data_IF_476690565040
#
_entry.id   IF_476690565040
#
_cell.length_a   1.000
_cell.length_b   1.000
_cell.length_c   1.000
_cell.angle_alpha   90.00
_cell.angle_beta   90.00
_cell.angle_gamma   90.00
#
_symmetry.space_group_name_H-M   'P 1'
#
loop_
_entity.id
_entity.type
_entity.pdbx_description
1 polymer ?
#
# COMPACT_ATOMS: atom_id res chain seq x y z
N UNK A 1 5.80 17.95 -1.64
CA UNK A 1 4.53 17.73 -2.26
C UNK A 1 4.24 16.02 -1.54
N UNK A 2 3.10 15.48 -1.48
CA UNK A 2 2.88 13.96 -0.89
C UNK A 2 3.29 13.30 -2.68
N UNK A 3 3.66 12.09 -2.81
CA UNK A 3 3.47 11.42 -3.74
C UNK A 3 4.34 11.75 -4.64
N UNK A 4 5.48 13.06 -5.04
CA UNK A 4 6.37 13.36 -5.72
C UNK A 4 7.27 12.13 -5.98
N UNK A 5 7.66 12.20 -6.96
CA UNK A 5 8.71 11.30 -7.94
C UNK A 5 10.20 11.98 -8.25
N UNK A 6 11.24 11.62 -7.88
CA UNK A 6 12.33 12.18 -8.67
C UNK A 6 13.27 10.88 -9.43
N UNK A 7 13.90 11.19 -10.36
CA UNK A 7 14.43 10.81 -11.08
C UNK A 7 15.76 10.44 -10.91
N UNK A 8 16.16 9.07 -10.33
CA UNK A 8 17.92 8.78 -10.26
C UNK A 8 18.63 8.79 -11.37
N UNK A 9 19.85 9.15 -10.98
CA UNK A 9 20.71 9.40 -12.18
C UNK A 9 21.30 8.20 -13.02
N UNK A 10 21.02 7.15 -11.71
CA UNK A 10 21.82 6.15 -12.42
C UNK A 10 21.57 5.31 -13.10
N UNK A 11 20.16 4.80 -13.35
CA UNK A 11 19.39 3.99 -13.82
C UNK A 11 18.28 4.46 -14.31
N UNK A 12 17.84 5.79 -14.18
CA UNK A 12 16.69 6.27 -14.71
C UNK A 12 15.29 6.00 -13.65
N UNK A 13 15.42 5.07 -12.24
CA UNK A 13 14.40 4.75 -11.74
C UNK A 13 13.65 5.90 -11.11
N UNK A 14 12.44 5.79 -10.64
CA UNK A 14 12.11 6.51 -9.39
C UNK A 14 11.77 6.53 -8.07
N UNK A 15 12.44 7.50 -7.57
CA UNK A 15 12.12 7.65 -5.84
C UNK A 15 10.98 8.35 -5.34
N UNK A 16 9.95 7.86 -4.92
CA UNK A 16 9.24 8.78 -4.15
C UNK A 16 8.93 9.29 -2.84
N UNK A 17 9.14 10.47 -2.93
CA UNK A 17 9.23 11.33 -1.78
C UNK A 17 7.55 11.74 -1.54
N UNK A 18 7.43 10.88 -0.01
CA UNK A 18 6.16 11.36 0.61
C UNK A 18 6.29 12.65 1.82
N UNK A 19 5.44 13.30 1.97
CA UNK A 19 6.00 14.10 3.16
C UNK A 19 4.43 14.32 4.25
N UNK A 20 4.58 13.83 5.25
CA UNK A 20 3.47 13.23 6.03
C UNK A 20 3.56 15.11 7.15
N UNK A 21 2.21 15.31 7.06
CA UNK A 21 2.33 17.09 7.60
C UNK A 21 1.98 16.47 9.44
N UNK A 22 1.11 15.31 9.41
CA UNK A 22 1.03 15.00 10.70
C UNK A 22 2.21 14.84 11.93
N UNK A 23 3.02 13.94 11.34
CA UNK A 23 4.44 13.47 12.36
C UNK A 23 5.46 14.42 11.78
N UNK A 24 5.52 15.55 10.71
CA UNK A 24 6.56 16.28 10.20
C UNK A 24 7.43 15.00 9.49
N UNK A 25 7.15 13.45 9.47
CA UNK A 25 8.15 12.72 8.76
C UNK A 25 8.24 12.85 7.75
N UNK A 26 9.21 12.85 6.46
CA UNK A 26 9.71 12.93 5.23
C UNK A 26 10.17 11.48 4.84
N UNK A 27 9.51 10.48 3.70
CA UNK A 27 10.06 9.16 3.01
C UNK A 27 10.92 9.39 1.67
N UNK A 28 11.73 8.17 1.49
CA UNK A 28 12.13 8.29 0.40
C UNK A 28 12.07 6.60 -0.08
N UNK A 29 11.21 6.52 -1.22
CA UNK A 29 10.63 5.02 -1.30
C UNK A 29 10.13 4.53 -0.18
N UNK A 30 9.73 4.99 1.21
CA UNK A 30 9.73 4.12 2.11
C UNK A 30 10.51 4.46 3.06
N UNK A 31 11.36 4.55 2.72
CA UNK A 31 12.64 4.91 3.93
C UNK A 31 12.57 6.47 4.67
N UNK A 32 12.41 6.32 5.66
CA UNK A 32 12.61 7.79 6.58
C UNK A 32 13.35 8.55 6.18
N UNK A 33 13.62 9.86 5.97
CA UNK A 33 15.08 10.68 6.32
C UNK A 33 15.11 11.26 7.22
N UNK A 34 16.22 10.67 8.22
CA UNK A 34 16.25 10.62 9.87
C UNK A 34 16.98 12.34 10.13
N UNK A 35 17.90 12.65 8.71
CA UNK A 35 18.73 13.59 8.97
C UNK A 35 18.88 14.14 7.34
N UNK A 36 17.67 15.50 7.57
CA UNK A 36 17.68 16.24 5.90
C UNK A 36 18.74 17.38 5.75
N UNK A 37 19.14 17.72 4.65
CA UNK A 37 19.86 19.09 4.20
C UNK A 37 21.38 19.06 4.65
N UNK A 38 22.47 17.85 4.91
CA UNK A 38 23.47 17.50 5.31
C UNK A 38 24.40 18.27 4.05
N UNK A 39 24.82 19.73 4.09
CA UNK A 39 25.46 20.17 3.00
C UNK A 39 27.01 19.46 2.93
N UNK A 40 26.99 19.52 1.32
CA UNK A 40 28.77 18.91 1.10
C UNK A 40 28.89 20.05 0.18
N UNK A 41 30.11 20.06 -0.18
CA UNK A 41 31.13 20.67 -1.39
C UNK A 41 30.45 20.92 -2.57
N UNK A 42 29.70 19.63 -2.76
CA UNK A 42 29.47 19.24 -4.28
C UNK A 42 27.51 18.99 -4.37
N UNK A 43 27.07 18.77 -2.97
CA UNK A 43 25.43 18.41 -2.95
C UNK A 43 25.04 18.37 -1.46
N UNK A 44 24.34 18.03 -1.57
CA UNK A 44 23.14 17.93 -0.19
C UNK A 44 23.27 16.28 0.38
N UNK A 45 23.41 15.84 1.23
CA UNK A 45 22.82 14.68 1.78
C UNK A 45 21.81 14.82 2.87
N UNK A 46 20.80 13.75 2.43
CA UNK A 46 19.94 12.84 3.03
C UNK A 46 19.95 11.97 4.15
N UNK A 47 20.16 11.97 5.24
CA UNK A 47 20.05 10.52 5.85
C UNK A 47 18.96 9.64 6.14
N UNK A 48 19.13 8.47 5.33
CA UNK A 48 17.63 7.67 5.33
C UNK A 48 17.68 6.88 6.52
N UNK A 49 16.64 6.46 7.23
CA UNK A 49 16.94 4.96 8.09
C UNK A 49 17.55 3.76 7.64
N UNK A 50 17.10 3.01 6.01
CA UNK A 50 17.31 1.99 5.49
C UNK A 50 17.83 2.24 4.17
N UNK A 51 18.26 1.01 3.22
CA UNK A 51 18.40 1.19 2.09
C UNK A 51 17.18 1.27 1.36
N UNK A 52 17.23 1.99 0.54
CA UNK A 52 15.98 2.64 -0.92
C UNK A 52 15.63 1.47 -1.48
N UNK A 53 14.62 0.94 -1.70
CA UNK A 53 13.80 0.18 -2.86
C UNK A 53 13.59 0.90 -3.58
N UNK A 54 14.14 0.59 -5.19
CA UNK A 54 13.57 1.61 -6.60
C UNK A 54 12.01 0.96 -6.33
N UNK A 55 10.82 2.03 -6.98
CA UNK A 55 10.01 1.49 -7.26
C UNK A 55 10.09 0.34 -8.34
N UNK A 56 9.01 -1.10 -8.61
CA UNK A 56 8.68 -1.82 -9.46
C UNK A 56 8.22 -1.23 -10.67
N UNK A 57 8.23 -1.65 -11.68
CA UNK A 57 8.42 -1.29 -12.93
C UNK A 57 6.39 -1.50 -13.30
N UNK A 58 5.71 -2.70 -12.46
CA UNK A 58 4.72 -3.22 -12.41
C UNK A 58 3.66 -1.94 -11.44
N UNK A 59 2.21 -2.36 -11.63
CA UNK A 59 1.22 -1.96 -10.53
C UNK A 59 1.08 -3.19 -9.47
N UNK A 60 0.74 -2.53 -8.30
CA UNK A 60 0.67 -3.60 -7.50
C UNK A 60 -0.08 -4.78 -7.60
N UNK A 61 -1.09 -4.64 -8.09
CA UNK A 61 -2.07 -6.15 -8.98
C UNK A 61 -0.68 -6.51 -9.58
N UNK A 62 0.15 -6.33 -10.25
CA UNK A 62 1.13 -6.60 -11.22
C UNK A 62 2.11 -7.68 -10.23
N UNK A 63 2.49 -6.75 -9.43
CA UNK A 63 2.53 -7.81 -7.84
C UNK A 63 2.89 -8.67 -7.36
N UNK A 64 1.38 -8.46 -6.72
CA UNK A 64 0.61 -9.45 -6.01
C UNK A 64 0.37 -10.86 -6.66
N UNK A 65 0.34 -10.38 -8.37
CA UNK A 65 0.02 -11.58 -9.49
C UNK A 65 1.30 -12.78 -9.12
N UNK A 66 2.60 -12.24 -8.90
CA UNK A 66 4.27 -13.14 -9.01
C UNK A 66 3.93 -13.62 -7.77
N UNK A 67 2.99 -13.80 -6.77
CA UNK A 67 3.20 -14.11 -5.43
C UNK A 67 2.24 -15.55 -5.24
N UNK A 68 2.61 -16.72 -5.07
CA UNK A 68 1.21 -17.21 -4.68
C UNK A 68 0.45 -17.83 -3.12
N UNK A 69 0.73 -16.82 -2.67
CA UNK A 69 0.02 -16.74 -1.15
C UNK A 69 -0.97 -15.67 -1.48
N UNK A 70 -1.28 -15.26 -2.44
CA UNK A 70 -2.70 -14.40 -3.20
C UNK A 70 -3.08 -14.39 -4.20
N UNK A 71 -2.92 -15.90 -4.30
CA UNK A 71 -3.78 -16.28 -5.78
C UNK A 71 -5.21 -15.98 -5.42
N UNK A 72 -5.60 -16.52 -4.67
CA UNK A 72 -7.31 -16.03 -3.84
C UNK A 72 -7.88 -15.16 -4.67
N UNK A 73 -6.70 -14.06 -3.96
CA UNK A 73 -7.43 -12.52 -4.10
C UNK A 73 -6.99 -12.18 -5.96
N UNK A 74 -5.76 -12.64 -6.26
CA UNK A 74 -6.25 -12.77 -7.79
C UNK A 74 -7.11 -12.96 -8.35
N UNK A 75 -7.66 -14.03 -8.15
CA UNK A 75 -8.76 -14.54 -8.57
C UNK A 75 -10.13 -13.90 -8.32
N UNK A 76 -10.43 -12.90 -7.08
CA UNK A 76 -10.93 -12.74 -6.88
C UNK A 76 -11.13 -11.25 -7.54
N UNK A 77 -9.88 -10.35 -7.79
CA UNK A 77 -9.94 -8.72 -8.72
C UNK A 77 -10.27 -9.61 -10.65
N UNK A 78 -9.91 -10.68 -10.64
CA UNK A 78 -10.09 -11.10 -12.22
C UNK A 78 -12.11 -11.44 -12.33
N UNK A 79 -12.44 -12.32 -11.26
CA UNK A 79 -14.45 -12.68 -11.28
C UNK A 79 -15.35 -11.03 -10.79
N UNK A 80 -14.68 -10.13 -10.15
CA UNK A 80 -14.91 -8.88 -9.97
C UNK A 80 -14.79 -7.73 -11.25
N UNK A 81 -13.95 -8.10 -12.08
CA UNK A 81 -13.29 -7.51 -13.73
C UNK A 81 -13.14 -6.04 -13.36
N UNK A 82 -11.86 -6.25 -11.73
CA UNK A 82 -11.59 -4.84 -11.60
C UNK A 82 -9.75 -4.57 -11.47
N UNK A 83 -9.22 -6.03 -12.01
CA UNK A 83 -7.86 -5.35 -12.71
C UNK A 83 -7.73 -4.26 -13.14
N UNK A 84 -8.11 -3.87 -14.58
CA UNK A 84 -8.01 -2.71 -15.39
C UNK A 84 -8.32 -1.40 -15.00
N UNK A 85 -9.10 -1.46 -13.84
CA UNK A 85 -9.11 -0.39 -13.05
C UNK A 85 -8.12 0.12 -11.92
N UNK A 86 -7.71 -0.78 -11.21
CA UNK A 86 -6.94 -0.96 -10.19
C UNK A 86 -5.22 -0.87 -10.66
N UNK A 87 -4.95 -1.67 -11.80
CA UNK A 87 -3.99 -1.09 -12.79
C UNK A 87 -3.47 0.82 -13.28
N UNK A 88 -4.87 1.27 -13.74
CA UNK A 88 -5.11 2.49 -13.52
C UNK A 88 -4.84 3.38 -12.80
N UNK A 89 -5.03 2.58 -11.56
CA UNK A 89 -5.10 3.63 -10.47
C UNK A 89 -4.27 3.89 -9.62
N UNK A 90 -3.60 5.32 -9.96
CA UNK A 90 -2.20 5.14 -9.14
C UNK A 90 -2.05 6.87 -8.45
N UNK A 91 -1.57 7.43 -7.53
CA UNK A 91 -1.37 6.40 -6.73
C UNK A 91 -2.25 5.16 -5.94
N UNK A 92 -1.74 4.41 -5.17
CA UNK A 92 -3.19 4.06 -4.65
C UNK A 92 -2.35 2.61 -2.82
N UNK A 93 -2.64 2.43 -2.21
CA UNK A 93 -1.69 1.46 -0.96
C UNK A 93 -3.16 0.39 -1.40
N UNK A 94 -2.63 -0.95 -1.58
CA UNK A 94 -3.35 -2.11 -1.11
C UNK A 94 -3.05 -3.01 -0.17
N UNK A 95 -4.08 -2.99 0.61
CA UNK A 95 -4.01 -4.01 2.24
C UNK A 95 -4.38 -5.14 1.53
N UNK A 96 -3.62 -6.12 1.10
CA UNK A 96 -3.76 -7.77 0.53
C UNK A 96 -3.96 -8.23 1.64
N UNK A 97 -5.07 -9.23 1.16
CA UNK A 97 -5.26 -10.38 2.48
C UNK A 97 -4.76 -11.56 1.85
N UNK A 98 -4.09 -12.25 2.63
CA UNK A 98 -3.22 -13.87 2.13
C UNK A 98 -4.45 -15.06 1.70
N UNK A 99 -4.23 -16.15 1.01
CA UNK A 99 -4.86 -16.88 1.29
C UNK A 99 -5.57 -17.57 2.27
N UNK A 100 -4.35 -17.47 3.44
CA UNK A 100 -4.53 -17.64 4.54
C UNK A 100 -5.71 -17.05 5.45
N UNK A 101 -5.76 -15.40 4.96
CA UNK A 101 -6.70 -14.70 5.32
C UNK A 101 -8.32 -15.38 4.98
N UNK A 102 -8.45 -15.47 3.65
CA UNK A 102 -9.68 -16.25 3.14
C UNK A 102 -9.72 -17.84 3.64
N UNK A 103 -9.22 -18.36 3.85
CA UNK A 103 -9.46 -19.62 4.74
C UNK A 103 -9.72 -19.67 5.86
N UNK A 104 -9.75 -18.59 6.59
CA UNK A 104 -10.61 -17.81 7.91
C UNK A 104 -12.04 -17.60 7.87
N UNK A 105 -12.13 -17.62 6.80
CA UNK A 105 -13.56 -16.76 6.80
C UNK A 105 -14.51 -17.73 6.56
N UNK A 106 -16.19 -17.58 7.12
CA UNK A 106 -16.84 -18.69 7.41
C UNK A 106 -17.43 -19.58 5.89
N UNK A 107 -17.46 -20.50 6.09
CA UNK A 107 -17.41 -21.33 4.37
C UNK A 107 -18.67 -20.69 3.65
N UNK A 108 -19.79 -20.24 4.46
CA UNK A 108 -21.42 -19.61 4.02
C UNK A 108 -20.85 -18.45 3.12
N UNK A 109 -20.04 -17.98 4.06
CA UNK A 109 -19.84 -16.37 3.56
C UNK A 109 -18.85 -16.19 2.39
N UNK A 110 -17.67 -16.89 2.03
CA UNK A 110 -16.90 -17.38 1.11
C UNK A 110 -17.45 -17.82 -0.36
N UNK A 111 -18.90 -18.73 0.16
CA UNK A 111 -19.92 -19.13 -1.10
C UNK A 111 -20.22 -17.61 -1.32
N UNK A 112 -21.10 -16.71 -0.36
CA UNK A 112 -21.94 -15.59 -1.02
C UNK A 112 -20.89 -15.03 -1.93
N UNK A 113 -19.81 -14.40 -1.58
CA UNK A 113 -18.55 -13.84 -1.95
C UNK A 113 -18.06 -14.37 -3.23
N UNK A 114 -18.09 -15.23 -3.21
CA UNK A 114 -18.02 -16.08 -5.07
C UNK A 114 -19.37 -16.09 -5.85
N UNK A 115 -20.40 -16.03 -5.39
CA UNK A 115 -21.55 -15.66 -5.85
C UNK A 115 -21.90 -14.68 -6.31
N UNK A 116 -21.72 -13.00 -5.49
CA UNK A 116 -22.08 -12.15 -5.52
C UNK A 116 -20.94 -11.08 -5.87
N UNK A 117 -20.70 -11.04 -7.46
CA UNK A 117 -19.95 -10.05 -8.09
C UNK A 117 -20.21 -8.40 -7.27
N UNK A 118 -21.31 -7.98 -6.83
CA UNK A 118 -21.33 -6.76 -6.74
C UNK A 118 -20.71 -6.67 -5.13
N UNK A 119 -21.57 -7.92 -4.56
CA UNK A 119 -20.58 -7.70 -2.92
C UNK A 119 -18.85 -7.96 -2.71
N UNK A 120 -18.34 -8.74 -4.21
CA UNK A 120 -17.23 -8.94 -4.01
C UNK A 120 -16.35 -7.74 -4.29
N UNK A 121 -17.07 -6.77 -5.25
CA UNK A 121 -16.62 -6.09 -5.57
C UNK A 121 -16.32 -4.47 -4.46
N UNK A 122 -17.10 -4.56 -3.73
CA UNK A 122 -17.28 -3.89 -2.14
C UNK A 122 -16.33 -4.29 -1.87
N UNK A 123 -16.00 -5.42 -1.59
CA UNK A 123 -15.25 -6.29 -0.62
C UNK A 123 -13.55 -5.61 -0.80
N UNK A 124 -13.60 -6.25 -1.91
CA UNK A 124 -12.02 -5.98 -2.59
C UNK A 124 -11.74 -4.36 -2.60
N UNK A 125 -12.23 -3.58 -2.94
CA UNK A 125 -12.39 -1.89 -3.06
C UNK A 125 -12.15 -1.47 -1.61
N UNK A 126 -12.90 -1.84 -0.66
CA UNK A 126 -12.87 -1.76 1.13
C UNK A 126 -11.10 -1.79 1.28
N UNK A 127 -10.40 -2.94 0.35
CA UNK A 127 -8.81 -3.08 0.84
C UNK A 127 -7.93 -2.06 0.18
N UNK A 128 -8.69 -0.99 -0.80
CA UNK A 128 -7.97 -0.45 -1.41
C UNK A 128 -7.89 1.20 -1.24
N UNK A 129 -7.27 1.77 -0.67
CA UNK A 129 -7.27 3.14 0.25
C UNK A 129 -5.76 3.81 -1.21
N UNK A 130 -6.65 5.32 -1.98
CA UNK A 130 -6.22 6.43 -2.19
C UNK A 130 -4.81 7.20 -2.12
N UNK A 131 -3.68 6.95 -2.56
CA UNK A 131 -2.15 7.45 -2.42
C UNK A 131 -1.19 6.54 -1.73
N UNK A 132 -0.17 6.86 -1.73
CA UNK A 132 0.97 5.90 -0.82
C UNK A 132 1.41 6.15 0.27
N UNK A 133 0.28 5.13 0.92
CA UNK A 133 1.02 5.32 2.63
C UNK A 133 2.18 4.29 3.16
N UNK A 134 3.50 4.94 3.31
CA UNK A 134 4.41 3.94 4.00
C UNK A 134 3.84 3.86 5.41
N UNK A 135 4.28 2.92 6.09
CA UNK A 135 4.38 2.85 7.90
C UNK A 135 4.77 3.83 8.11
N UNK A 136 6.12 4.58 8.10
CA UNK A 136 6.72 5.70 8.62
C UNK A 136 5.50 6.84 8.64
N UNK A 137 4.77 7.27 7.36
CA UNK A 137 3.78 8.03 7.57
C UNK A 137 2.69 7.75 8.18
N UNK A 138 2.16 6.32 8.70
CA UNK A 138 0.72 6.57 9.19
C UNK A 138 0.94 6.14 11.11
N UNK A 139 0.21 6.49 11.30
CA UNK A 139 -0.16 7.27 13.14
C UNK A 139 -1.46 6.27 13.69
N UNK A 140 -1.15 6.10 15.03
CA UNK A 140 -1.98 5.22 16.12
C UNK A 140 -3.66 6.02 15.59
N UNK A 141 -4.55 5.13 15.57
CA UNK A 141 -6.43 5.48 15.30
C UNK A 141 -6.41 6.37 13.76
N UNK A 142 -5.64 6.18 13.24
CA UNK A 142 -5.77 6.58 11.87
C UNK A 142 -6.53 6.60 11.03
N UNK A 143 -7.64 7.53 9.99
CA UNK A 143 -8.71 6.61 9.36
C UNK A 143 -8.31 6.93 7.74
N UNK A 144 -8.43 5.83 6.96
CA UNK A 144 -8.44 5.96 5.95
C UNK A 144 -9.30 6.33 5.24
N UNK A 145 -9.92 6.72 3.91
CA UNK A 145 -10.79 6.26 3.27
C UNK A 145 -10.67 5.35 2.28
N UNK A 146 -11.38 4.50 2.47
CA UNK A 146 -11.00 3.10 0.61
C UNK A 146 -11.67 3.79 -0.53
N UNK A 147 -11.58 3.06 -1.40
CA UNK A 147 -12.22 3.37 -2.81
C UNK A 147 -13.56 2.99 -2.69
N UNK A 148 -13.69 1.98 -1.85
CA UNK A 148 -15.40 1.63 -1.39
C UNK A 148 -16.32 2.76 -1.25
N UNK A 149 -15.32 3.59 -0.59
CA UNK A 149 -16.14 4.78 0.31
C UNK A 149 -16.17 4.70 1.59
N UNK A 150 -16.21 3.57 2.34
CA UNK A 150 -15.82 3.38 3.72
C UNK A 150 -14.67 3.87 4.34
N UNK A 151 -14.31 3.80 5.72
CA UNK A 151 -12.74 3.81 6.12
C UNK A 151 -12.54 2.53 6.77
N UNK A 152 -11.50 2.92 6.61
CA UNK A 152 -10.03 1.52 7.69
C UNK A 152 -9.41 2.44 8.98
N UNK A 153 -9.19 1.46 9.82
CA UNK A 153 -8.50 2.53 11.04
C UNK A 153 -7.27 1.72 10.96
N UNK A 154 -6.24 2.43 11.25
CA UNK A 154 -4.81 1.78 11.04
C UNK A 154 -4.56 2.10 12.49
N UNK A 155 -3.82 0.87 13.20
CA UNK A 155 -3.35 0.81 14.74
C UNK A 155 -2.18 0.75 15.04
N UNK A 156 -1.46 1.07 16.18
CA UNK A 156 0.36 0.97 16.14
C UNK A 156 0.03 -0.10 18.05
N UNK A 157 0.18 -1.29 17.60
CA UNK A 157 0.71 -1.85 18.98
C UNK A 157 1.78 -2.88 19.04
N UNK A 158 2.97 -2.62 18.80
CA UNK A 158 4.05 -3.15 18.05
C UNK A 158 3.92 -3.58 16.59
N UNK A 159 2.82 -4.08 16.05
CA UNK A 159 2.44 -4.42 15.10
C UNK A 159 1.52 -3.23 14.43
N UNK A 160 1.47 -3.34 13.09
CA UNK A 160 0.85 -2.34 12.76
C UNK A 160 -1.05 -3.45 12.38
N UNK A 161 -1.27 -2.89 12.44
CA UNK A 161 -3.33 -3.52 12.94
C UNK A 161 -4.01 -2.36 11.26
N UNK A 162 -4.96 -2.82 11.08
CA UNK A 162 -6.42 -2.43 10.38
C UNK A 162 -7.15 -2.99 10.35
N UNK A 163 -8.47 -2.25 10.60
CA UNK A 163 -9.36 -2.77 11.74
C UNK A 163 -9.54 -4.29 12.26
N UNK A 164 -8.22 -4.29 13.11
CA UNK A 164 -8.06 -5.03 13.83
C UNK A 164 -7.37 -6.20 13.09
N UNK A 165 -6.96 -6.23 11.81
CA UNK A 165 -6.32 -7.93 11.54
C UNK A 165 -5.06 -6.96 11.26
N UNK A 166 -4.03 -8.22 11.77
CA UNK A 166 -2.63 -7.50 11.25
C UNK A 166 -2.45 -7.28 10.62
N UNK A 167 -1.05 -6.88 9.76
CA UNK A 167 -0.54 -6.33 8.82
C UNK A 167 0.25 -6.91 9.11
N UNK A 168 1.16 -7.84 8.12
CA UNK A 168 2.70 -8.77 8.03
C UNK A 168 2.96 -7.89 7.15
N UNK A 169 4.69 -7.36 7.74
CA UNK A 169 5.72 -6.18 7.28
C UNK A 169 6.60 -7.10 6.49
#
# INVERSE_FOLDING_TARGET
KNNMQLVSISDGRKVRINKYTHNNKTTASGQEISGPNNVASNGVLHVTTGVMCSMYKGSAIYEIGRCPSFSVLVKFIAEAKLRKYLDSTNPLTLFAPTNKAFQKLDPAFMKELSSNVTLLKEVLLYHVVPDVWYTAGMYDKQQLKTLQGGKISVSFSNIVYVNNATVVL
#
